data_IF_860616957596
#
_entry.id   IF_860616957596
#
_cell.length_a   1.000
_cell.length_b   1.000
_cell.length_c   1.000
_cell.angle_alpha   90.00
_cell.angle_beta   90.00
_cell.angle_gamma   90.00
#
_symmetry.space_group_name_H-M   'P 1'
#
loop_
_entity.id
_entity.type
_entity.pdbx_description
1 polymer ?
#
# COMPACT_ATOMS: atom_id res chain seq x y z
N UNK A 1 15.22 35.22 -4.49
CA UNK A 1 15.93 33.88 -5.17
C UNK A 1 16.42 32.43 -4.91
N UNK A 2 16.36 32.51 -4.05
CA UNK A 2 16.91 31.67 -2.88
C UNK A 2 15.84 30.64 -1.99
N UNK A 3 14.70 30.30 -2.61
CA UNK A 3 14.25 29.01 -2.58
C UNK A 3 14.24 27.21 -2.94
N UNK A 4 14.92 27.71 -4.03
CA UNK A 4 15.61 26.29 -4.64
C UNK A 4 17.34 25.59 -4.17
N UNK A 5 17.70 26.89 -4.06
CA UNK A 5 19.05 26.76 -3.36
C UNK A 5 19.06 26.13 -1.73
N UNK A 6 17.54 26.75 -0.93
CA UNK A 6 17.46 25.36 0.31
C UNK A 6 16.99 24.13 0.21
N UNK A 7 16.35 24.32 -0.95
CA UNK A 7 15.86 22.71 -0.73
C UNK A 7 16.80 21.86 -1.12
N UNK A 8 18.25 21.96 -2.05
CA UNK A 8 19.08 21.08 -2.13
C UNK A 8 20.04 21.12 -1.58
N UNK A 9 20.44 22.18 -0.46
CA UNK A 9 21.08 21.89 0.14
C UNK A 9 20.93 21.20 1.81
N UNK A 10 19.01 20.95 1.96
CA UNK A 10 18.41 20.16 2.85
C UNK A 10 18.61 18.77 2.59
N UNK A 11 18.81 18.22 1.26
CA UNK A 11 18.99 17.16 0.65
C UNK A 11 20.77 16.74 0.75
N UNK A 12 21.31 17.67 0.65
CA UNK A 12 22.99 17.44 1.20
C UNK A 12 23.54 16.97 2.67
N UNK A 13 22.82 17.94 3.28
CA UNK A 13 22.70 17.28 4.89
C UNK A 13 22.88 15.70 5.07
N UNK A 14 22.06 15.01 4.03
CA UNK A 14 22.05 13.71 4.29
C UNK A 14 23.02 13.32 4.03
N UNK A 15 23.90 13.59 2.76
CA UNK A 15 25.13 12.85 2.52
C UNK A 15 26.57 12.87 2.79
N UNK A 16 26.71 13.41 3.98
CA UNK A 16 27.76 13.20 4.99
C UNK A 16 27.81 12.15 5.35
N UNK A 17 26.97 11.39 5.45
CA UNK A 17 26.94 9.96 6.17
C UNK A 17 26.36 9.46 4.69
N UNK A 18 27.69 8.47 3.81
CA UNK A 18 27.70 8.07 2.44
C UNK A 18 27.32 6.74 3.39
N UNK A 19 25.95 6.20 2.38
CA UNK A 19 25.47 4.81 2.40
C UNK A 19 23.92 5.25 3.10
N UNK A 20 23.09 6.08 2.53
CA UNK A 20 21.74 5.97 3.19
C UNK A 20 20.85 4.95 1.55
N UNK A 21 20.44 4.05 1.93
CA UNK A 21 19.39 3.42 1.02
C UNK A 21 17.90 4.20 0.89
N UNK A 22 17.23 3.96 -0.55
CA UNK A 22 15.99 4.21 -0.38
C UNK A 22 15.33 3.32 -1.12
N UNK A 23 13.84 3.39 -0.71
CA UNK A 23 12.84 2.62 -0.71
C UNK A 23 11.81 3.30 -1.21
N UNK A 24 11.36 2.38 -2.53
CA UNK A 24 10.38 3.41 -3.29
C UNK A 24 9.21 2.83 -3.41
N UNK A 25 7.94 2.43 -2.45
CA UNK A 25 6.61 2.16 -2.54
C UNK A 25 6.05 2.76 -3.35
N UNK A 26 5.43 1.63 -4.73
CA UNK A 26 4.74 2.56 -5.68
C UNK A 26 3.13 1.57 -5.66
N UNK A 27 2.27 2.15 -5.17
CA UNK A 27 0.60 1.83 -4.59
C UNK A 27 0.12 2.36 -5.79
N UNK A 28 -0.32 2.10 -7.10
CA UNK A 28 -1.27 2.25 -8.28
C UNK A 28 -2.34 1.25 -7.68
N UNK A 29 -4.18 1.64 -7.75
CA UNK A 29 -4.78 1.33 -7.73
C UNK A 29 -5.09 -0.83 -6.85
N UNK A 30 -4.53 -1.26 -8.44
CA UNK A 30 -4.36 -2.35 -8.30
C UNK A 30 -3.17 -2.92 -8.81
N UNK A 31 -2.10 -2.35 -8.26
CA UNK A 31 -0.66 -2.80 -8.52
C UNK A 31 0.60 -2.21 -7.50
N UNK A 32 1.08 -3.03 -6.84
CA UNK A 32 2.07 -2.94 -5.77
C UNK A 32 3.53 -3.36 -6.46
N UNK A 33 4.27 -2.15 -6.15
CA UNK A 33 5.58 -2.65 -6.48
C UNK A 33 6.30 -1.62 -4.92
N UNK A 34 7.40 -2.57 -4.61
CA UNK A 34 8.29 -2.31 -3.55
C UNK A 34 9.68 -2.82 -4.00
N UNK A 35 10.28 -1.52 -4.38
CA UNK A 35 12.01 -1.47 -4.70
C UNK A 35 12.82 -1.08 -3.74
N UNK A 36 13.92 -1.52 -3.59
CA UNK A 36 14.91 -0.88 -2.28
C UNK A 36 16.20 -0.36 -3.74
N UNK A 37 16.81 0.92 -3.61
CA UNK A 37 17.63 1.42 -4.15
C UNK A 37 18.65 2.19 -3.41
N UNK A 38 19.79 1.89 -4.31
CA UNK A 38 20.85 3.21 -3.50
C UNK A 38 20.83 4.45 -4.13
N UNK A 39 21.66 5.33 -3.26
CA UNK A 39 21.35 6.43 -3.49
C UNK A 39 21.32 6.88 -5.18
N UNK A 40 22.38 6.34 -6.04
CA UNK A 40 22.74 6.43 -7.17
C UNK A 40 21.50 5.80 -8.07
N UNK A 41 20.25 5.61 -7.56
CA UNK A 41 19.23 4.87 -8.26
C UNK A 41 19.30 3.38 -8.69
N UNK A 42 20.42 2.80 -8.50
CA UNK A 42 20.67 1.49 -8.52
C UNK A 42 20.09 0.51 -7.98
N UNK A 43 19.07 -0.57 -8.22
CA UNK A 43 18.23 -1.30 -7.57
C UNK A 43 19.13 -3.02 -7.39
N UNK A 44 19.00 -2.83 -5.77
CA UNK A 44 19.35 -3.50 -4.93
C UNK A 44 18.54 -4.78 -4.68
N UNK A 45 17.18 -4.82 -4.27
CA UNK A 45 16.37 -5.77 -4.15
C UNK A 45 14.51 -5.15 -4.54
N UNK A 46 13.83 -6.13 -5.06
CA UNK A 46 12.47 -5.66 -5.00
C UNK A 46 11.30 -6.83 -5.29
N UNK A 47 10.29 -6.12 -5.87
CA UNK A 47 9.24 -7.39 -5.69
C UNK A 47 7.99 -6.66 -6.09
N UNK A 48 6.51 -7.23 -7.01
CA UNK A 48 5.58 -6.71 -7.21
C UNK A 48 5.27 -8.22 -6.83
N UNK A 49 3.63 -7.57 -6.18
CA UNK A 49 2.51 -8.55 -5.81
C UNK A 49 2.43 -10.02 -6.34
N UNK A 50 2.58 -9.63 -7.74
CA UNK A 50 2.77 -11.11 -9.20
C UNK A 50 4.05 -11.82 -9.32
N UNK A 51 4.63 -11.13 -8.61
CA UNK A 51 6.29 -11.90 -8.05
C UNK A 51 6.10 -12.94 -6.85
N UNK A 52 5.41 -12.66 -5.97
CA UNK A 52 5.19 -13.82 -4.87
C UNK A 52 3.75 -14.99 -5.43
N UNK A 53 4.44 -16.14 -5.64
CA UNK A 53 3.91 -17.55 -6.29
C UNK A 53 2.23 -17.24 -5.46
N UNK A 54 1.71 -17.09 -3.99
CA UNK A 54 0.66 -17.09 -3.37
C UNK A 54 -0.61 -15.93 -4.07
N UNK A 55 0.20 -15.04 -4.86
CA UNK A 55 -0.18 -13.89 -4.77
C UNK A 55 -0.33 -13.22 -6.79
N UNK A 56 0.01 -14.60 -7.70
CA UNK A 56 -0.49 -14.69 -8.70
C UNK A 56 -1.81 -14.68 -8.81
N UNK A 57 -2.42 -13.85 -9.79
CA UNK A 57 -3.35 -13.64 -10.99
C UNK A 57 -4.20 -12.46 -9.87
N UNK A 58 -5.79 -13.16 -10.06
CA UNK A 58 -6.74 -12.29 -9.19
C UNK A 58 -6.24 -11.82 -7.67
N UNK A 59 -5.96 -12.45 -6.68
CA UNK A 59 -4.93 -12.53 -5.39
C UNK A 59 -4.31 -11.27 -5.54
N UNK A 60 -3.42 -10.91 -6.70
CA UNK A 60 -2.81 -9.28 -7.01
C UNK A 60 -3.72 -8.57 -6.47
N UNK A 61 -4.72 -8.24 -6.62
CA UNK A 61 -5.54 -7.07 -6.22
C UNK A 61 -6.12 -7.21 -5.22
N UNK A 62 -5.53 -8.12 -4.23
CA UNK A 62 -5.98 -7.91 -2.89
C UNK A 62 -5.25 -6.62 -2.33
N UNK A 63 -5.62 -6.45 -0.90
CA UNK A 63 -5.15 -5.16 0.10
C UNK A 63 -4.08 -5.95 1.10
N UNK A 64 -4.15 -7.08 0.89
CA UNK A 64 -3.12 -8.29 1.61
C UNK A 64 -1.52 -8.56 0.97
N UNK A 65 -2.02 -8.03 -0.65
CA UNK A 65 -0.91 -8.85 -1.31
C UNK A 65 0.45 -7.88 -1.31
N UNK A 66 -0.24 -6.37 -1.41
CA UNK A 66 0.20 -5.58 -0.85
C UNK A 66 1.26 -5.39 0.22
N UNK A 67 0.71 -5.65 1.55
CA UNK A 67 1.05 -6.37 2.72
C UNK A 67 2.52 -7.20 2.86
N UNK A 68 2.60 -8.37 2.21
CA UNK A 68 2.79 -9.58 2.03
C UNK A 68 4.10 -9.15 1.11
N UNK A 69 3.97 -8.32 -0.05
CA UNK A 69 4.75 -8.00 -0.66
C UNK A 69 6.09 -7.16 0.08
N UNK A 70 5.72 -6.00 0.87
CA UNK A 70 6.24 -5.21 1.24
C UNK A 70 6.78 -5.87 2.55
N UNK A 71 6.59 -6.54 3.40
CA UNK A 71 7.48 -7.70 4.26
C UNK A 71 8.69 -8.72 3.50
N UNK A 72 7.99 -9.29 2.62
CA UNK A 72 9.25 -9.88 1.83
C UNK A 72 10.06 -9.22 1.11
N UNK A 73 10.06 -7.73 0.85
CA UNK A 73 10.94 -7.17 0.35
C UNK A 73 11.71 -6.69 1.65
N UNK A 74 10.95 -6.24 2.87
CA UNK A 74 11.72 -6.08 4.02
C UNK A 74 12.50 -7.05 4.14
N UNK A 75 12.47 -8.02 4.58
CA UNK A 75 12.88 -9.15 4.90
C UNK A 75 14.07 -9.87 3.62
N UNK A 76 14.49 -9.29 2.45
CA UNK A 76 14.99 -10.26 1.63
C UNK A 76 16.21 -8.29 2.03
N UNK A 77 15.90 -7.12 2.10
CA UNK A 77 16.75 -6.31 2.24
C UNK A 77 17.82 -6.48 3.78
N UNK A 78 16.83 -6.94 5.07
CA UNK A 78 17.44 -7.13 5.98
C UNK A 78 18.52 -8.35 5.69
N UNK A 79 18.36 -9.42 4.64
CA UNK A 79 19.02 -10.25 4.55
C UNK A 79 20.55 -9.57 3.52
N UNK A 80 20.01 -7.99 3.42
CA UNK A 80 21.32 -7.58 2.11
C UNK A 80 22.48 -6.68 3.62
N UNK A 81 21.53 -6.70 4.80
CA UNK A 81 22.83 -5.97 5.89
C UNK A 81 22.30 -4.18 5.67
N UNK A 82 21.40 -4.04 5.11
CA UNK A 82 20.89 -2.60 5.14
C UNK A 82 20.57 -2.05 6.55
N UNK A 83 21.07 -0.97 7.15
CA UNK A 83 21.17 -0.56 8.10
C UNK A 83 20.09 0.68 8.32
N UNK A 84 20.13 1.73 7.46
CA UNK A 84 19.17 3.13 7.87
C UNK A 84 18.70 2.89 6.10
N UNK A 85 17.35 3.07 6.06
CA UNK A 85 16.79 3.52 4.55
C UNK A 85 15.55 4.65 5.06
N UNK A 86 15.47 5.11 3.47
CA UNK A 86 14.91 6.31 3.40
C UNK A 86 13.07 5.53 2.83
N UNK A 87 12.03 5.85 2.79
CA UNK A 87 10.93 5.55 2.16
C UNK A 87 10.01 6.64 1.47
N UNK A 88 10.35 6.20 0.08
CA UNK A 88 9.46 7.12 -0.41
C UNK A 88 7.91 6.50 -1.23
N UNK A 89 7.12 6.78 -0.84
CA UNK A 89 5.69 6.35 -1.40
C UNK A 89 4.93 7.03 -2.35
N UNK A 90 4.79 6.33 -3.17
CA UNK A 90 3.92 7.08 -4.60
C UNK A 90 2.96 5.96 -4.71
N UNK A 91 1.86 6.94 -4.37
CA UNK A 91 0.55 5.87 -5.20
C UNK A 91 -1.31 7.05 -4.55
N UNK A 92 -1.73 6.70 -6.24
CA UNK A 92 -3.14 7.35 -6.02
C UNK A 92 -4.30 6.30 -5.13
N UNK A 93 -3.46 5.79 -4.12
CA UNK A 93 -4.55 4.97 -3.11
C UNK A 93 -5.01 5.70 -1.60
N UNK A 94 -5.82 5.45 -1.01
CA UNK A 94 -6.04 5.90 0.42
C UNK A 94 -5.37 5.43 1.31
N UNK A 95 -5.02 6.56 2.23
CA UNK A 95 -3.90 6.73 3.31
C UNK A 95 -3.55 5.41 4.28
N UNK A 96 -5.23 4.77 4.83
CA UNK A 96 -4.96 3.47 5.65
C UNK A 96 -4.18 2.56 4.70
N UNK A 97 -4.57 2.41 3.18
CA UNK A 97 -3.65 1.43 3.35
C UNK A 97 -1.86 1.24 2.82
N UNK A 98 -1.33 2.92 2.37
CA UNK A 98 0.03 3.21 2.77
C UNK A 98 0.54 3.04 3.63
N UNK A 99 -0.63 2.77 5.17
CA UNK A 99 0.43 3.03 6.47
C UNK A 99 0.32 1.69 6.52
N UNK A 100 -0.39 0.87 6.14
CA UNK A 100 -0.34 -0.87 6.13
C UNK A 100 0.92 -1.35 5.61
N UNK A 101 0.90 -0.87 4.25
CA UNK A 101 2.69 -1.37 3.47
C UNK A 101 3.53 -0.44 4.20
N UNK A 102 3.67 0.83 4.84
CA UNK A 102 4.66 1.02 5.87
C UNK A 102 4.97 0.14 6.46
N UNK A 103 3.87 -0.38 7.59
CA UNK A 103 4.47 -0.95 8.90
C UNK A 103 4.36 -2.11 8.51
N UNK A 104 3.82 -3.18 7.07
CA UNK A 104 4.66 -4.44 6.76
C UNK A 104 6.17 -4.60 6.30
N UNK A 105 6.37 -3.82 5.59
CA UNK A 105 7.53 -3.42 5.19
C UNK A 105 8.70 -2.98 6.72
N UNK A 106 8.12 -2.12 7.62
CA UNK A 106 8.51 -2.17 8.56
C UNK A 106 9.13 -3.62 9.76
N UNK A 107 7.96 -4.50 9.80
CA UNK A 107 7.83 -5.51 10.16
C UNK A 107 8.74 -6.55 9.67
N UNK A 108 8.94 -6.41 8.31
CA UNK A 108 9.66 -7.56 7.29
C UNK A 108 11.29 -7.40 7.34
N UNK A 109 11.60 -5.69 7.78
CA UNK A 109 12.83 -5.18 7.99
C UNK A 109 13.36 -5.11 9.00
N UNK A 110 12.39 -5.34 10.47
CA UNK A 110 13.35 -5.61 11.66
C UNK A 110 14.15 -6.65 12.01
N UNK A 111 15.11 -6.52 12.86
CA UNK A 111 15.52 -7.90 13.18
C UNK A 111 14.52 -8.39 14.49
N UNK A 112 14.96 -9.53 14.24
CA UNK A 112 14.68 -10.47 15.86
C UNK A 112 14.94 -10.21 16.98
N UNK A 113 16.52 -9.23 16.85
CA UNK A 113 16.90 -9.27 18.42
C UNK A 113 16.76 -7.44 18.24
N UNK A 114 16.59 -7.38 19.97
CA UNK A 114 16.07 -6.28 20.67
C UNK A 114 17.14 -5.17 20.87
N UNK A 115 18.19 -5.42 19.71
CA UNK A 115 19.34 -3.98 19.66
C UNK A 115 19.71 -3.97 18.02
N UNK A 116 19.12 -4.57 17.06
CA UNK A 116 19.42 -4.56 15.52
C UNK A 116 17.94 -2.60 15.14
N UNK A 117 19.58 -2.18 14.90
CA UNK A 117 19.60 -0.77 14.37
C UNK A 117 19.00 -0.15 13.05
N UNK A 118 18.06 -1.22 12.62
CA UNK A 118 17.70 -1.38 11.46
C UNK A 118 16.34 -0.70 11.37
N UNK A 119 16.66 0.95 11.39
CA UNK A 119 15.49 2.13 11.16
C UNK A 119 15.11 2.36 9.84
N UNK A 120 14.04 2.97 9.75
CA UNK A 120 13.08 3.96 9.00
C UNK A 120 13.73 5.29 9.35
N UNK A 121 14.16 6.48 8.67
CA UNK A 121 14.95 7.74 8.72
C UNK A 121 13.85 8.38 8.60
N UNK A 122 13.13 8.09 7.92
CA UNK A 122 12.15 9.22 7.18
C UNK A 122 10.99 8.60 6.10
N UNK A 123 10.11 9.25 5.89
CA UNK A 123 8.67 9.16 5.02
C UNK A 123 8.43 10.01 4.29
N UNK A 124 8.75 9.52 2.95
CA UNK A 124 8.07 10.48 2.26
C UNK A 124 7.30 10.06 1.54
N UNK A 125 5.72 11.32 1.18
CA UNK A 125 5.02 11.30 0.23
C UNK A 125 5.37 11.73 -1.23
N UNK A 126 5.82 10.97 -2.65
CA UNK A 126 6.26 11.54 -3.80
C UNK A 126 5.37 11.38 -4.53
N UNK A 127 3.97 12.12 -4.34
CA UNK A 127 2.83 11.29 -4.85
C UNK A 127 2.81 12.62 -6.01
N UNK A 128 3.71 12.81 -7.23
CA UNK A 128 3.43 14.05 -8.70
C UNK A 128 1.15 14.11 -8.45
N UNK A 129 1.24 15.38 -8.18
CA UNK A 129 0.15 16.39 -8.80
C UNK A 129 0.31 16.74 -10.03
N UNK A 130 -0.62 16.42 -11.16
CA UNK A 130 -0.70 17.11 -12.77
C UNK A 130 -1.14 18.43 -12.47
N UNK A 131 -0.21 18.97 -13.04
CA UNK A 131 -0.35 20.72 -13.13
C UNK A 131 -1.42 20.63 -14.63
N UNK A 132 -2.53 20.38 -14.38
CA UNK A 132 -3.73 20.85 -15.90
C UNK A 132 -3.14 19.88 -17.28
N UNK A 133 -2.13 19.05 -16.86
CA UNK A 133 -1.81 18.51 -18.20
C UNK A 133 -2.33 17.50 -18.98
N UNK A 134 -2.29 16.18 -19.48
CA UNK A 134 -2.72 15.50 -20.45
C UNK A 134 -4.63 15.44 -19.84
N UNK A 135 -5.06 15.51 -20.76
CA UNK A 135 -6.66 14.93 -20.75
C UNK A 135 -6.87 13.67 -20.13
N UNK A 136 -7.59 13.47 -19.23
CA UNK A 136 -7.71 12.05 -18.45
C UNK A 136 -8.64 11.01 -19.58
N UNK A 137 -8.22 10.00 -19.89
CA UNK A 137 -8.79 9.21 -20.95
C UNK A 137 -10.44 8.91 -20.51
N UNK A 138 -11.54 8.94 -21.35
CA UNK A 138 -12.95 8.49 -21.20
C UNK A 138 -12.98 7.42 -19.95
N UNK A 139 -13.56 7.33 -19.38
CA UNK A 139 -14.29 6.59 -18.14
C UNK A 139 -14.80 5.42 -18.69
N UNK A 140 -14.36 4.05 -19.16
CA UNK A 140 -15.04 3.09 -18.68
C UNK A 140 -16.58 2.75 -18.67
N UNK A 141 -17.19 2.78 -19.76
CA UNK A 141 -18.86 2.54 -19.10
C UNK A 141 -19.11 0.61 -19.43
N UNK A 142 -18.86 0.33 -17.57
CA UNK A 142 -19.36 -0.30 -16.92
C UNK A 142 -20.53 -0.78 -16.32
N UNK A 143 -21.19 -1.43 -16.64
CA UNK A 143 -22.22 -1.60 -16.31
C UNK A 143 -22.21 -2.76 -15.16
N UNK A 144 -22.07 -2.49 -13.88
CA UNK A 144 -21.34 -3.00 -12.34
C UNK A 144 -22.82 -4.26 -12.54
N UNK A 145 -22.82 -5.22 -12.80
CA UNK A 145 -23.70 -6.39 -12.66
C UNK A 145 -23.91 -6.77 -11.36
N UNK A 146 -22.67 -6.73 -10.52
CA UNK A 146 -22.41 -6.87 -9.19
C UNK A 146 -22.23 -5.73 -8.13
N UNK A 147 -23.19 -5.18 -8.07
CA UNK A 147 -22.82 -4.02 -6.73
C UNK A 147 -24.26 -3.93 -6.06
N UNK A 148 -24.77 -5.14 -6.18
CA UNK A 148 -26.07 -4.78 -4.42
C UNK A 148 -25.91 -6.07 -3.55
N UNK A 149 -25.36 -5.58 -2.51
CA UNK A 149 -24.88 -6.47 -1.54
C UNK A 149 -25.36 -5.39 -0.40
N UNK A 150 -26.32 -5.85 0.59
CA UNK A 150 -27.23 -5.23 1.60
C UNK A 150 -28.00 -5.07 1.93
N UNK A 151 -29.47 -4.32 1.03
CA UNK A 151 -30.41 -4.28 0.81
C UNK A 151 -31.45 -4.81 1.27
N UNK A 152 -31.22 -6.39 0.51
CA UNK A 152 -32.66 -6.72 0.26
C UNK A 152 -32.91 -8.41 1.12
N UNK A 153 -31.63 -8.11 2.47
CA UNK A 153 -31.90 -9.01 3.54
C UNK A 153 -32.57 -8.52 4.84
N UNK A 154 -32.99 -7.38 4.84
CA UNK A 154 -33.85 -6.62 5.91
C UNK A 154 -34.97 -7.02 5.96
N UNK A 155 -35.66 -6.84 4.75
CA UNK A 155 -37.72 -7.38 4.24
C UNK A 155 -37.69 -7.81 4.50
N UNK A 156 -37.08 -8.98 4.61
CA UNK A 156 -37.88 -10.75 4.17
C UNK A 156 -37.97 -11.21 5.33
N UNK A 157 -37.15 -10.64 6.77
CA UNK A 157 -37.47 -10.78 8.00
C UNK A 157 -38.66 -10.26 8.48
N UNK A 158 -38.80 -9.26 8.24
CA UNK A 158 -40.13 -8.94 8.92
C UNK A 158 -41.58 -9.04 8.57
N UNK A 159 -41.56 -9.76 7.22
CA UNK A 159 -42.98 -10.29 6.82
C UNK A 159 -43.28 -12.21 7.52
N UNK A 160 -42.41 -12.70 8.08
CA UNK A 160 -42.28 -14.07 8.27
C UNK A 160 -42.85 -14.05 9.69
N UNK A 161 -42.98 -13.21 10.94
CA UNK A 161 -43.40 -12.33 11.99
C UNK A 161 -44.44 -11.75 12.05
N UNK A 162 -45.91 -11.19 10.97
CA UNK A 162 -46.50 -11.04 11.11
C UNK A 162 -48.20 -11.56 10.56
N UNK A 163 -47.93 -12.75 10.65
CA UNK A 163 -48.70 -13.57 10.18
C UNK A 163 -48.92 -15.25 11.36
N UNK A 164 -48.99 -15.38 12.50
CA UNK A 164 -49.74 -16.01 13.20
C UNK A 164 -50.65 -14.98 14.39
N UNK A 165 -51.61 -15.01 13.92
CA UNK A 165 -52.40 -14.78 15.28
C UNK A 165 -53.87 -14.60 14.51
N UNK A 166 -54.87 -15.22 14.50
CA UNK A 166 -56.34 -14.86 14.66
C UNK A 166 -57.22 -16.05 13.75
N UNK A 167 -57.40 -17.42 14.89
CA UNK A 167 -59.06 -17.79 14.81
C UNK A 167 -59.18 -18.29 15.82
N UNK A 168 -60.12 -17.59 16.88
CA UNK A 168 -61.25 -18.08 18.00
C UNK A 168 -62.18 -18.87 17.41
N UNK A 169 -62.52 -20.21 18.14
CA UNK A 169 -63.68 -20.64 18.61
C UNK A 169 -64.83 -20.94 17.26
N UNK A 170 -65.08 -22.03 17.43
CA UNK A 170 -66.39 -22.29 17.12
C UNK A 170 -66.94 -23.77 16.59
N UNK A 171 -67.40 -24.92 17.85
CA UNK A 171 -67.75 -25.82 17.16
C UNK A 171 -67.62 -26.96 18.37
#
# INVERSE_FOLDING_TARGET
>A
MNFVQSISEEDEQCSRKKNTDFVHVLLIKNKTFVTVTDARGNKKTGASAGCLEERKGRSRLSRYAAEATAEHVGRSARKMGLKSVVMKVKGSTYFRKKNKVILSWREGFRGEGVGDQSQIMYIHDVTQLPHNGCRLPKKRRVQIKEFQPFLNLHFNLTRKNSGKNLTRKGG
#
